data_IF_812223845973
#
_entry.id   IF_812223845973
#
_cell.length_a   1.000
_cell.length_b   1.000
_cell.length_c   1.000
_cell.angle_alpha   90.00
_cell.angle_beta   90.00
_cell.angle_gamma   90.00
#
_symmetry.space_group_name_H-M   'P 1'
#
loop_
_entity.id
_entity.type
_entity.pdbx_description
1 polymer ?
#
# COMPACT_ATOMS: atom_id res chain seq x y z
N UNK A 1 21.63 19.58 -14.79
CA UNK A 1 21.43 19.29 -13.07
C UNK A 1 20.67 19.22 -12.32
N UNK A 2 19.95 20.85 -12.60
CA UNK A 2 19.02 21.04 -11.47
C UNK A 2 18.24 20.35 -11.89
N UNK A 3 17.69 19.84 -13.14
CA UNK A 3 16.85 19.06 -13.39
C UNK A 3 16.48 17.87 -12.75
N UNK A 4 17.52 17.38 -12.09
CA UNK A 4 16.79 16.07 -11.57
C UNK A 4 16.71 16.47 -10.01
N UNK A 5 16.91 17.03 -9.29
CA UNK A 5 16.69 18.25 -8.25
C UNK A 5 14.90 17.91 -8.28
N UNK A 6 14.50 18.51 -9.41
CA UNK A 6 13.41 19.29 -9.56
C UNK A 6 12.76 18.14 -9.54
N UNK A 7 13.02 16.83 -10.37
CA UNK A 7 12.02 15.31 -10.52
C UNK A 7 12.17 14.75 -9.11
N UNK A 8 13.33 14.93 -8.04
CA UNK A 8 13.04 14.28 -6.97
C UNK A 8 12.23 14.79 -5.95
N UNK A 9 11.94 15.64 -6.12
CA UNK A 9 10.51 16.59 -5.27
C UNK A 9 9.32 16.37 -5.42
N UNK A 10 9.00 15.62 -6.59
CA UNK A 10 7.78 15.12 -6.94
C UNK A 10 7.33 14.84 -6.05
N UNK A 11 5.48 15.48 -5.72
CA UNK A 11 4.87 14.25 -4.77
C UNK A 11 4.04 13.15 -5.02
N UNK A 12 4.23 12.13 -4.08
CA UNK A 12 3.57 10.73 -4.57
C UNK A 12 1.96 11.38 -4.58
N UNK A 13 1.59 10.49 -5.70
CA UNK A 13 -0.43 10.97 -4.98
C UNK A 13 -0.78 9.62 -4.65
N UNK A 14 -2.28 10.00 -4.31
CA UNK A 14 -2.32 8.75 -3.28
C UNK A 14 -4.50 8.84 -3.71
N UNK A 15 -4.98 8.15 -3.72
CA UNK A 15 -6.29 8.05 -3.59
C UNK A 15 -6.45 6.85 -2.61
N UNK A 16 -7.58 7.16 -1.68
CA UNK A 16 -7.83 6.85 -0.21
C UNK A 16 -9.58 5.70 -0.53
N UNK A 17 -9.48 4.71 0.50
CA UNK A 17 -10.94 3.98 0.05
C UNK A 17 -11.54 3.61 1.73
N UNK A 18 -12.61 4.01 1.81
CA UNK A 18 -13.15 3.60 2.71
C UNK A 18 -14.49 2.76 2.64
N UNK A 19 -14.80 2.29 3.71
CA UNK A 19 -16.21 1.65 3.65
C UNK A 19 -16.92 2.40 4.72
N UNK A 20 -18.63 2.15 4.73
CA UNK A 20 -19.88 2.79 5.26
C UNK A 20 -20.66 1.53 5.28
N UNK A 21 -20.69 0.57 6.74
CA UNK A 21 -21.34 -0.48 7.14
C UNK A 21 -22.31 -0.08 8.22
N UNK A 22 -22.96 -1.65 8.63
CA UNK A 22 -24.13 -1.07 9.26
C UNK A 22 -23.19 -0.62 10.70
N UNK A 23 -22.07 -1.11 11.03
CA UNK A 23 -21.28 -0.74 12.15
C UNK A 23 -20.38 0.10 12.21
N UNK A 24 -20.56 1.12 10.92
CA UNK A 24 -19.45 2.62 10.73
C UNK A 24 -20.40 3.25 9.66
N UNK A 25 -21.26 4.28 10.24
CA UNK A 25 -21.64 5.25 9.36
C UNK A 25 -20.75 5.94 8.51
N UNK A 26 -21.67 6.40 7.72
CA UNK A 26 -20.80 7.71 6.90
C UNK A 26 -20.35 8.59 7.94
N UNK A 27 -20.53 9.25 8.50
CA UNK A 27 -19.88 10.15 9.66
C UNK A 27 -18.69 9.98 10.34
N UNK A 28 -18.93 8.43 10.75
CA UNK A 28 -17.63 7.93 10.88
C UNK A 28 -17.06 7.41 10.08
N UNK A 29 -16.90 6.54 9.18
CA UNK A 29 -15.91 6.37 8.14
C UNK A 29 -15.50 7.63 7.23
N UNK A 30 -16.42 9.20 7.45
CA UNK A 30 -15.46 10.52 7.01
C UNK A 30 -14.43 10.94 7.64
N UNK A 31 -14.49 10.49 8.96
CA UNK A 31 -13.68 10.96 10.34
C UNK A 31 -12.83 10.13 9.87
N UNK A 32 -12.47 8.74 9.67
CA UNK A 32 -11.65 7.35 9.57
C UNK A 32 -10.95 8.21 8.38
N UNK A 33 -11.49 8.51 7.39
CA UNK A 33 -10.84 8.79 6.06
C UNK A 33 -10.29 10.50 6.28
N UNK A 34 -10.28 11.55 6.81
CA UNK A 34 -10.14 12.25 7.52
C UNK A 34 -8.67 12.15 7.81
N UNK A 35 -8.93 10.92 8.55
CA UNK A 35 -7.54 10.82 9.60
C UNK A 35 -6.54 10.13 8.55
N UNK A 36 -6.87 9.01 7.96
CA UNK A 36 -6.11 8.52 6.65
C UNK A 36 -5.55 9.70 5.83
N UNK A 37 -6.09 10.65 5.44
CA UNK A 37 -5.60 11.66 4.55
C UNK A 37 -4.27 12.03 5.42
N UNK A 38 -4.87 12.46 6.18
CA UNK A 38 -3.90 13.13 7.29
C UNK A 38 -2.58 12.40 7.74
N UNK A 39 -2.46 10.93 7.91
CA UNK A 39 -1.48 10.20 7.54
C UNK A 39 -0.74 10.15 6.16
N UNK A 40 -1.35 10.10 5.69
CA UNK A 40 -1.11 10.14 3.98
C UNK A 40 -0.20 11.62 4.06
N UNK A 41 -0.68 12.52 4.24
CA UNK A 41 0.29 13.63 4.50
C UNK A 41 0.99 13.95 4.96
N UNK A 42 1.35 13.18 6.01
CA UNK A 42 2.60 12.77 7.16
C UNK A 42 3.50 12.17 6.59
N UNK A 43 3.24 11.06 5.92
CA UNK A 43 4.01 9.93 4.84
C UNK A 43 4.65 10.46 3.55
N UNK A 44 3.81 12.22 3.21
CA UNK A 44 4.60 12.77 1.79
C UNK A 44 3.53 12.24 0.92
N UNK A 45 2.13 12.11 0.82
CA UNK A 45 1.61 11.60 -0.36
C UNK A 45 0.58 12.85 -0.24
N UNK A 46 0.23 13.06 -1.54
CA UNK A 46 -1.11 13.81 -1.65
C UNK A 46 -2.17 13.47 -1.98
N UNK A 47 -3.20 13.31 -1.25
CA UNK A 47 -4.51 12.28 -1.71
C UNK A 47 -5.42 13.24 -2.71
N UNK A 48 -6.01 13.07 -3.80
CA UNK A 48 -6.46 13.38 -5.01
C UNK A 48 -7.56 13.41 -5.05
N UNK A 49 -8.17 11.94 -4.68
CA UNK A 49 -9.84 11.75 -4.45
C UNK A 49 -10.08 10.27 -3.25
N UNK A 50 -11.32 10.40 -2.70
CA UNK A 50 -11.41 9.60 -1.77
C UNK A 50 -12.53 8.62 -2.56
N UNK A 51 -12.69 7.18 -2.17
CA UNK A 51 -13.94 6.42 -2.93
C UNK A 51 -14.50 6.10 -1.26
N UNK A 52 -15.91 5.99 -1.39
CA UNK A 52 -16.11 4.88 -0.63
C UNK A 52 -17.45 4.26 -0.90
N UNK A 53 -17.86 2.84 -0.34
CA UNK A 53 -18.54 2.10 -0.79
C UNK A 53 -19.50 1.82 0.14
N UNK A 54 -21.08 1.76 0.38
CA UNK A 54 -22.05 0.94 1.00
C UNK A 54 -22.21 -0.32 1.09
N UNK A 55 -21.75 -1.01 2.64
CA UNK A 55 -21.77 -2.53 2.03
C UNK A 55 -22.16 -3.25 3.29
N UNK A 56 -22.51 -4.68 3.33
CA UNK A 56 -22.59 -5.18 4.98
C UNK A 56 -21.05 -5.28 5.34
N UNK A 57 -20.30 -5.53 4.93
CA UNK A 57 -19.15 -6.15 5.30
C UNK A 57 -17.88 -6.15 3.94
N UNK A 58 -16.54 -5.99 4.19
CA UNK A 58 -15.56 -5.93 3.82
C UNK A 58 -15.51 -7.59 2.70
N UNK A 59 -15.25 -7.07 1.40
CA UNK A 59 -15.42 -8.70 0.64
C UNK A 59 -13.97 -9.28 0.97
N UNK A 60 -13.74 -10.68 1.07
CA UNK A 60 -13.08 -11.16 1.36
C UNK A 60 -12.03 -11.16 0.29
N UNK A 61 -11.96 -11.37 -0.93
CA UNK A 61 -11.40 -11.18 -1.91
C UNK A 61 -11.21 -10.01 -2.52
N UNK A 62 -11.68 -8.95 -2.47
CA UNK A 62 -11.43 -7.48 -2.58
C UNK A 62 -11.65 -6.27 -2.04
N UNK A 63 -11.94 -7.01 -0.61
CA UNK A 63 -12.33 -5.61 0.12
C UNK A 63 -13.27 -4.66 -0.42
N UNK A 64 -13.37 -4.38 -1.47
CA UNK A 64 -14.79 -3.08 -2.42
C UNK A 64 -15.56 -4.38 -3.42
N UNK A 65 -16.59 -4.04 -3.61
CA UNK A 65 -17.38 -5.02 -4.87
C UNK A 65 -16.40 -4.66 -5.97
N UNK A 66 -16.80 -5.47 -6.91
CA UNK A 66 -16.23 -5.42 -8.16
C UNK A 66 -16.69 -3.96 -9.08
N UNK A 67 -18.06 -3.68 -9.05
CA UNK A 67 -17.98 -2.43 -9.36
C UNK A 67 -17.21 -1.30 -8.95
N UNK A 68 -17.27 -0.87 -7.81
CA UNK A 68 -16.35 0.02 -6.93
C UNK A 68 -15.24 -0.02 -7.57
N UNK A 69 -14.38 -1.19 -7.38
CA UNK A 69 -13.13 -1.87 -8.10
C UNK A 69 -12.81 -1.55 -9.44
N UNK A 70 -13.68 -1.17 -10.33
CA UNK A 70 -13.77 -0.87 -11.91
C UNK A 70 -14.07 0.60 -11.68
N UNK A 71 -14.56 1.10 -11.21
CA UNK A 71 -14.88 2.78 -10.52
C UNK A 71 -13.47 3.51 -10.67
N UNK A 72 -12.79 2.49 -9.62
CA UNK A 72 -11.46 3.33 -9.29
C UNK A 72 -10.00 3.25 -10.30
N UNK A 73 -10.56 1.85 -10.78
CA UNK A 73 -9.65 1.40 -12.05
C UNK A 73 -10.08 2.42 -13.22
N UNK A 74 -10.87 2.32 -13.34
CA UNK A 74 -11.70 3.48 -14.06
C UNK A 74 -10.76 5.15 -14.20
N UNK A 75 -10.70 5.75 -13.19
CA UNK A 75 -10.41 6.67 -12.52
C UNK A 75 -8.87 6.61 -12.74
N UNK A 76 -8.22 5.55 -12.34
CA UNK A 76 -6.74 5.72 -12.48
C UNK A 76 -6.13 5.63 -13.96
N UNK A 77 -7.07 4.73 -14.68
CA UNK A 77 -6.79 5.43 -15.93
C UNK A 77 -7.06 6.51 -16.52
N UNK A 78 -7.41 6.99 -16.31
CA UNK A 78 -7.91 8.48 -17.18
C UNK A 78 -7.01 9.58 -16.08
N UNK A 79 -6.52 9.47 -15.40
CA UNK A 79 -5.30 10.31 -14.79
C UNK A 79 -4.55 9.70 -15.76
N UNK A 80 -3.65 9.00 -15.71
CA UNK A 80 -2.78 8.22 -16.42
C UNK A 80 -2.72 8.83 -18.07
N UNK A 81 -3.85 8.55 -18.39
CA UNK A 81 -3.98 9.46 -19.75
C UNK A 81 -4.11 11.17 -19.90
N UNK A 82 -4.01 11.52 -18.40
CA UNK A 82 -3.95 12.63 -19.12
C UNK A 82 -2.78 13.45 -17.94
N UNK A 83 -1.39 12.74 -18.14
CA UNK A 83 0.03 12.15 -17.64
C UNK A 83 -0.15 12.69 -16.05
N UNK A 84 -1.22 11.91 -15.46
CA UNK A 84 -0.64 12.69 -13.91
C UNK A 84 -1.14 11.80 -13.30
N UNK A 85 -0.32 10.37 -13.34
CA UNK A 85 -0.87 8.94 -12.87
C UNK A 85 -0.83 9.11 -11.26
N UNK A 86 -1.75 8.66 -10.59
CA UNK A 86 -1.27 8.56 -9.41
C UNK A 86 -0.87 7.04 -8.53
N UNK A 87 -0.33 7.52 -7.75
CA UNK A 87 1.17 6.73 -7.62
C UNK A 87 0.46 5.20 -6.32
N UNK A 88 -0.59 5.75 -6.22
CA UNK A 88 -0.86 4.52 -4.76
C UNK A 88 -2.26 4.79 -4.46
N UNK A 89 -2.61 3.36 -4.00
CA UNK A 89 -4.33 2.94 -3.39
C UNK A 89 -4.16 2.91 -1.91
N UNK A 90 -4.92 3.36 -1.03
CA UNK A 90 -4.74 3.31 0.46
C UNK A 90 -6.07 2.83 1.16
N UNK A 91 -6.13 1.75 1.95
CA UNK A 91 -7.70 1.50 2.10
C UNK A 91 -7.38 1.74 3.49
N UNK A 92 -8.52 2.51 4.39
CA UNK A 92 -8.93 2.72 5.55
C UNK A 92 -8.95 1.49 6.24
N UNK A 93 -8.37 0.46 6.32
CA UNK A 93 -8.50 -0.83 7.29
C UNK A 93 -7.20 -1.52 7.05
N UNK A 94 -7.18 -2.84 7.91
CA UNK A 94 -6.13 -3.61 7.72
C UNK A 94 -6.68 -4.96 6.55
N UNK A 95 -5.79 -4.98 5.39
CA UNK A 95 -5.95 -6.08 4.27
C UNK A 95 -4.99 -7.77 4.41
N UNK A 96 -6.17 -8.50 3.90
CA UNK A 96 -5.67 -9.76 3.93
C UNK A 96 -4.22 -9.79 2.64
N UNK A 97 -3.27 -10.67 2.98
CA UNK A 97 -2.69 -10.74 1.77
C UNK A 97 -3.47 -11.68 0.42
N UNK A 98 -4.52 -12.20 0.54
CA UNK A 98 -5.34 -11.93 -0.29
C UNK A 98 -6.11 -11.07 -1.60
N UNK A 99 -6.43 -10.59 -0.62
CA UNK A 99 -6.69 -8.99 -1.03
C UNK A 99 -6.26 -7.92 -1.24
N UNK A 100 -4.95 -7.60 -1.32
CA UNK A 100 -3.86 -7.31 -1.36
C UNK A 100 -3.69 -7.46 -2.83
N UNK A 101 -2.87 -8.93 -2.92
CA UNK A 101 -3.02 -8.93 -4.71
C UNK A 101 -4.04 -8.98 -5.54
N UNK A 102 -5.14 -9.52 -4.87
CA UNK A 102 -6.11 -9.25 -6.22
C UNK A 102 -6.79 -7.96 -6.32
N UNK A 103 -6.16 -6.99 -5.09
CA UNK A 103 -6.54 -5.11 -6.09
C UNK A 103 -5.45 -5.13 -6.73
N UNK A 104 -4.44 -5.06 -6.28
CA UNK A 104 -3.26 -5.13 -6.81
C UNK A 104 -3.25 -5.26 -8.54
N UNK A 105 -3.58 -6.64 -8.45
CA UNK A 105 -3.79 -7.09 -9.90
C UNK A 105 -4.65 -6.09 -10.63
N UNK A 106 -5.77 -5.93 -10.24
CA UNK A 106 -6.86 -5.34 -10.67
C UNK A 106 -6.45 -3.74 -10.89
N UNK A 107 -6.12 -3.39 -10.20
CA UNK A 107 -5.56 -1.46 -10.56
C UNK A 107 -4.16 -1.70 -10.74
N UNK A 108 -3.04 -2.39 -10.91
CA UNK A 108 -1.95 -1.73 -11.50
C UNK A 108 -1.30 -0.69 -10.76
N UNK A 109 -1.81 -0.77 -9.31
CA UNK A 109 -0.62 0.27 -8.85
C UNK A 109 -0.48 -0.23 -7.72
N UNK A 110 0.23 0.31 -6.37
CA UNK A 110 1.04 0.40 -5.25
C UNK A 110 -0.36 0.38 -4.29
N UNK A 111 -0.37 -0.93 -3.94
CA UNK A 111 -1.45 -1.27 -2.59
C UNK A 111 -0.85 -0.91 -1.23
N UNK A 112 -1.26 -0.12 -0.84
CA UNK A 112 -1.46 0.16 0.99
C UNK A 112 -2.52 -0.05 1.66
N UNK A 113 -2.10 -0.83 2.93
CA UNK A 113 -3.39 -0.34 4.17
C UNK A 113 -2.98 0.66 5.09
N UNK A 114 -3.83 0.75 5.97
CA UNK A 114 -3.65 1.63 7.35
C UNK A 114 -2.57 1.31 7.86
N UNK A 115 -2.11 -0.08 8.25
CA UNK A 115 -1.28 -0.07 9.00
C UNK A 115 0.15 -0.24 8.51
N UNK A 116 0.21 -0.87 6.87
CA UNK A 116 1.59 -0.12 6.02
C UNK A 116 1.45 1.26 6.21
N UNK A 117 0.92 2.47 5.95
CA UNK A 117 0.85 3.46 5.92
C UNK A 117 1.98 4.04 7.45
N UNK A 118 0.98 3.22 8.09
CA UNK A 118 1.74 4.04 9.98
C UNK A 118 3.33 3.05 10.11
N UNK A 119 3.19 2.23 9.47
CA UNK A 119 4.52 1.66 9.14
C UNK A 119 5.83 2.76 9.04
N UNK A 120 5.41 3.20 7.59
CA UNK A 120 5.99 3.87 6.91
C UNK A 120 6.50 4.78 7.66
N UNK A 121 5.28 5.88 8.28
CA UNK A 121 5.42 6.90 9.18
C UNK A 121 6.66 6.65 10.11
N UNK A 122 6.03 5.77 10.68
CA UNK A 122 7.77 5.42 12.08
C UNK A 122 8.59 5.16 11.29
N UNK A 123 9.12 4.51 10.01
CA UNK A 123 9.90 3.88 9.41
C UNK A 123 10.93 5.58 8.98
N UNK A 124 10.10 6.44 8.70
CA UNK A 124 10.42 7.83 8.38
C UNK A 124 10.73 9.22 9.73
N UNK A 125 10.38 8.36 10.75
CA UNK A 125 10.81 9.11 11.89
C UNK A 125 11.70 8.71 12.63
N UNK A 126 12.07 7.52 12.81
CA UNK A 126 13.30 6.25 13.29
C UNK A 126 14.34 6.97 13.07
N UNK A 127 14.89 7.42 14.42
CA UNK A 127 16.30 7.73 14.08
C UNK A 127 17.38 7.49 14.96
N UNK A 128 17.34 6.52 15.80
CA UNK A 128 18.41 5.53 16.50
C UNK A 128 18.51 4.43 15.85
N UNK A 129 19.59 3.44 15.59
CA UNK A 129 19.83 2.48 15.23
C UNK A 129 18.99 1.18 15.88
N UNK A 130 18.38 1.22 16.98
CA UNK A 130 17.44 1.02 17.99
C UNK A 130 16.08 0.75 17.50
N UNK A 131 15.88 1.75 17.21
CA UNK A 131 14.56 2.27 16.76
C UNK A 131 14.40 1.66 15.37
N UNK A 132 15.57 2.18 14.42
CA UNK A 132 15.29 1.40 12.90
C UNK A 132 14.99 0.40 12.88
N UNK A 133 15.68 -0.63 13.69
CA UNK A 133 15.45 -2.25 13.82
C UNK A 133 14.40 -2.51 13.98
N UNK A 134 13.69 -1.95 15.00
CA UNK A 134 12.23 -2.68 15.58
C UNK A 134 11.11 -1.83 14.51
N UNK A 135 11.15 -0.78 14.03
CA UNK A 135 10.48 -0.53 12.91
C UNK A 135 10.36 -1.59 11.68
N UNK A 136 11.91 -2.19 11.18
CA UNK A 136 12.10 -2.39 10.63
C UNK A 136 11.53 -4.64 11.05
N UNK A 137 11.73 -4.13 11.77
CA UNK A 137 11.29 -5.85 12.42
C UNK A 137 9.27 -5.94 12.31
N UNK A 138 9.27 -4.86 12.98
CA UNK A 138 7.26 -4.67 12.91
C UNK A 138 7.05 -4.95 11.10
N UNK A 139 7.57 -3.79 10.33
CA UNK A 139 7.60 -4.06 8.70
C UNK A 139 7.55 -5.32 8.14
N UNK A 140 8.41 -6.13 8.55
CA UNK A 140 8.68 -7.57 7.99
C UNK A 140 7.63 -8.73 8.89
N UNK A 141 7.12 -8.68 10.06
CA UNK A 141 6.44 -9.21 10.72
C UNK A 141 4.76 -8.50 9.83
N UNK A 142 4.74 -8.20 9.54
CA UNK A 142 3.43 -7.40 8.80
C UNK A 142 3.04 -7.94 7.53
N UNK A 143 4.58 -7.39 6.80
CA UNK A 143 4.65 -7.57 5.43
C UNK A 143 4.56 -9.27 4.46
N UNK A 144 5.75 -9.88 5.88
CA UNK A 144 6.02 -11.53 5.52
C UNK A 144 4.62 -12.18 4.84
N UNK A 145 3.56 -12.07 5.13
CA UNK A 145 2.86 -13.22 4.51
C UNK A 145 1.95 -12.56 3.71
N UNK A 146 2.25 -11.18 3.21
CA UNK A 146 1.39 -10.42 1.61
C UNK A 146 2.55 -10.51 1.08
N UNK A 147 3.94 -10.70 0.96
CA UNK A 147 5.11 -10.65 0.25
C UNK A 147 5.42 -12.05 -0.18
N UNK A 148 4.91 -12.67 0.20
CA UNK A 148 5.43 -13.88 -0.58
C UNK A 148 4.98 -14.62 -1.72
N UNK A 149 4.15 -14.25 -2.44
CA UNK A 149 3.72 -14.18 -3.69
C UNK A 149 4.40 -13.07 -4.70
N UNK A 150 4.43 -12.05 -3.97
CA UNK A 150 5.19 -11.15 -4.56
C UNK A 150 6.53 -11.57 -5.05
N UNK A 151 6.88 -11.80 -3.75
CA UNK A 151 8.36 -12.42 -4.02
C UNK A 151 8.68 -13.19 -5.32
N UNK A 152 7.92 -14.35 -5.24
CA UNK A 152 7.71 -15.23 -6.21
C UNK A 152 7.80 -14.65 -7.31
N UNK A 153 7.29 -14.00 -7.58
CA UNK A 153 6.92 -13.49 -9.22
C UNK A 153 7.93 -12.29 -9.61
N UNK A 154 8.54 -11.76 -8.26
CA UNK A 154 10.09 -10.86 -8.59
C UNK A 154 11.12 -12.04 -9.14
N UNK A 155 11.13 -13.21 -8.06
CA UNK A 155 12.22 -14.31 -8.79
C UNK A 155 11.84 -14.57 -10.37
N UNK A 156 11.01 -14.69 -10.32
CA UNK A 156 10.60 -15.07 -11.87
C UNK A 156 10.61 -14.21 -13.04
N UNK A 157 10.55 -12.76 -12.77
CA UNK A 157 10.60 -11.93 -13.40
C UNK A 157 12.43 -11.51 -14.09
N UNK A 158 13.42 -12.19 -12.75
CA UNK A 158 14.41 -11.97 -13.20
C UNK A 158 14.81 -13.02 -13.40
N UNK A 159 13.92 -13.62 -14.29
CA UNK A 159 14.47 -14.33 -15.16
C UNK A 159 15.26 -15.92 -15.20
N UNK A 160 15.14 -16.25 -13.97
CA UNK A 160 16.26 -17.56 -13.48
C UNK A 160 17.05 -17.03 -13.32
N UNK A 161 17.60 -15.37 -13.02
CA UNK A 161 19.19 -15.54 -12.70
C UNK A 161 19.33 -15.77 -11.14
N UNK A 162 20.03 -17.08 -11.19
CA UNK A 162 20.25 -18.01 -10.07
C UNK A 162 21.22 -16.66 -8.91
N UNK A 163 22.10 -16.47 -9.81
CA UNK A 163 23.06 -15.41 -8.81
C UNK A 163 22.06 -14.04 -8.08
N UNK A 164 20.93 -13.85 -8.41
CA UNK A 164 20.45 -13.13 -7.67
C UNK A 164 19.26 -13.63 -6.88
N UNK A 165 18.70 -14.83 -7.45
CA UNK A 165 17.93 -15.47 -6.53
C UNK A 165 18.40 -15.58 -5.02
N UNK A 166 19.35 -16.63 -5.45
CA UNK A 166 20.39 -16.31 -4.03
C UNK A 166 20.38 -15.98 -2.93
N UNK A 167 20.46 -14.64 -3.22
CA UNK A 167 20.98 -13.49 -2.26
C UNK A 167 19.48 -13.08 -1.81
N UNK A 168 18.70 -12.93 -2.17
CA UNK A 168 17.04 -12.56 -1.94
C UNK A 168 16.62 -13.73 -1.34
N UNK A 169 16.59 -15.23 -1.50
CA UNK A 169 15.99 -15.84 -0.56
C UNK A 169 16.88 -16.00 0.38
N UNK A 170 17.93 -15.66 0.97
CA UNK A 170 18.90 -15.44 2.23
C UNK A 170 18.40 -14.71 2.71
N UNK A 171 18.15 -13.18 2.39
CA UNK A 171 17.54 -12.47 3.15
C UNK A 171 16.55 -12.46 3.76
N UNK A 172 15.39 -13.40 2.76
CA UNK A 172 14.27 -13.27 3.45
C UNK A 172 14.24 -14.52 4.48
N UNK A 173 15.34 -15.78 4.15
CA UNK A 173 15.52 -16.38 5.64
C UNK A 173 15.85 -15.45 6.73
N UNK A 174 16.76 -14.65 6.63
CA UNK A 174 17.43 -13.99 7.65
C UNK A 174 16.60 -13.62 8.51
N UNK A 175 15.89 -12.31 8.39
CA UNK A 175 14.67 -11.61 8.44
C UNK A 175 13.54 -12.65 9.22
N UNK A 176 13.18 -13.94 8.44
CA UNK A 176 12.07 -14.38 9.46
C UNK A 176 12.72 -15.40 10.64
N UNK A 177 13.99 -15.27 10.63
CA UNK A 177 14.80 -15.87 11.81
C UNK A 177 14.88 -14.45 12.82
N UNK A 178 15.33 -13.62 12.32
CA UNK A 178 15.49 -12.35 13.22
C UNK A 178 13.60 -12.01 14.50
N UNK A 179 12.61 -12.28 13.07
CA UNK A 179 11.44 -11.63 13.46
C UNK A 179 11.23 -12.94 14.77
N UNK A 180 11.48 -14.14 14.47
CA UNK A 180 11.26 -15.17 15.36
C UNK A 180 11.69 -14.78 16.55
#
# INVERSE_FOLDING_TARGET
>A
MKEFVISETKVETAVIVGLITPQQNERKTTEYLNELEFLADTAGAKVVRRFTQRVNGPSSVTYIGSGKLEEIAAFLKQKEDEEDPVGMVIFDDELSAKQIRNIEKALQVKILDRTSLILDIFAMRAQTAAAKTQVELAQYRYMLPRLTRLWTHLERQRGGSVGLRGPGETQLEMDQRIIR
#
